data_IF_597273270609
#
_entry.id   IF_597273270609
#
_cell.length_a   1.000
_cell.length_b   1.000
_cell.length_c   1.000
_cell.angle_alpha   90.00
_cell.angle_beta   90.00
_cell.angle_gamma   90.00
#
_symmetry.space_group_name_H-M   'P 1'
#
loop_
_entity.id
_entity.type
_entity.pdbx_description
1 polymer ?
#
# COMPACT_ATOMS: atom_id res chain seq x y z
N UNK A 1 3.04 -10.59 1.80
CA UNK A 1 4.04 -10.14 2.56
C UNK A 1 2.78 -8.64 2.94
N UNK A 2 3.38 -8.09 4.17
CA UNK A 2 2.40 -6.44 4.49
C UNK A 2 3.67 -5.49 5.23
N UNK A 3 3.43 -4.39 4.94
CA UNK A 3 4.40 -3.04 4.58
C UNK A 3 3.95 -2.81 6.25
N UNK A 4 3.62 -4.12 7.36
CA UNK A 4 2.62 -3.13 8.40
C UNK A 4 4.04 -1.60 8.94
N UNK A 5 3.01 -0.94 9.22
CA UNK A 5 2.93 0.92 9.67
C UNK A 5 3.92 1.39 9.12
N UNK A 6 3.93 0.67 7.70
CA UNK A 6 4.88 1.67 7.09
C UNK A 6 6.08 1.36 6.81
N UNK A 7 6.85 0.14 7.13
CA UNK A 7 7.55 -0.48 7.11
C UNK A 7 7.94 -1.56 6.13
N UNK A 8 8.85 -1.03 4.68
CA UNK A 8 8.76 -1.64 3.48
C UNK A 8 9.32 -3.11 4.05
N UNK A 9 9.14 -3.98 3.43
CA UNK A 9 9.44 -5.61 3.57
C UNK A 9 10.44 -5.70 2.98
N UNK A 10 11.73 -6.69 3.11
CA UNK A 10 12.42 -6.78 1.94
C UNK A 10 12.14 -8.09 1.03
N UNK A 11 11.21 -7.73 0.24
CA UNK A 11 10.96 -8.12 -1.49
C UNK A 11 11.90 -8.72 -2.20
N UNK A 12 13.12 -8.32 -1.59
CA UNK A 12 13.95 -9.47 -2.52
C UNK A 12 13.80 -11.13 -1.58
N UNK A 13 14.36 -11.15 -0.58
CA UNK A 13 13.84 -12.70 0.28
C UNK A 13 12.72 -13.33 -0.18
N UNK A 14 11.59 -12.24 -0.27
CA UNK A 14 10.25 -12.94 -0.20
C UNK A 14 10.54 -13.73 -1.10
N UNK A 15 11.14 -12.98 -2.74
CA UNK A 15 11.23 -13.58 -4.59
C UNK A 15 11.79 -14.41 -4.65
N UNK A 16 13.10 -14.41 -4.06
CA UNK A 16 13.94 -15.73 -3.91
C UNK A 16 12.94 -16.89 -3.24
N UNK A 17 12.22 -16.92 -2.24
CA UNK A 17 11.51 -17.90 -1.74
C UNK A 17 10.60 -18.37 -2.82
N UNK A 18 9.94 -17.17 -3.12
CA UNK A 18 8.59 -17.70 -4.09
C UNK A 18 8.85 -17.99 -5.49
N UNK A 19 10.28 -17.94 -5.79
CA UNK A 19 10.47 -18.77 -7.08
C UNK A 19 11.12 -19.96 -6.76
N UNK A 20 11.48 -20.26 -5.29
CA UNK A 20 11.90 -21.77 -4.87
C UNK A 20 10.58 -22.64 -5.00
N UNK A 21 9.60 -22.11 -4.57
CA UNK A 21 8.14 -22.62 -4.52
C UNK A 21 7.03 -23.01 -5.78
N UNK A 22 7.33 -21.50 -6.37
CA UNK A 22 6.69 -21.83 -7.30
C UNK A 22 5.77 -20.50 -7.14
N UNK A 23 5.41 -19.72 -6.10
CA UNK A 23 4.33 -19.33 -5.31
C UNK A 23 4.28 -17.56 -6.22
N UNK A 24 2.70 -16.70 -5.68
CA UNK A 24 2.67 -15.64 -5.91
C UNK A 24 3.12 -14.75 -5.09
N UNK A 25 3.84 -13.56 -5.39
CA UNK A 25 3.80 -12.27 -4.32
C UNK A 25 2.18 -11.40 -4.47
N UNK A 26 1.82 -10.95 -3.50
CA UNK A 26 0.77 -10.10 -3.09
C UNK A 26 1.80 -8.84 -2.55
N UNK A 27 2.29 -7.77 -2.39
CA UNK A 27 2.65 -6.89 -1.67
C UNK A 27 1.43 -5.99 -0.94
N UNK A 28 1.52 -6.02 0.17
CA UNK A 28 0.55 -5.05 0.78
C UNK A 28 0.85 -3.64 1.33
N UNK A 29 0.61 -2.66 0.28
CA UNK A 29 1.75 -1.48 0.23
C UNK A 29 0.52 -0.44 0.71
N UNK A 30 -0.51 -0.78 1.58
CA UNK A 30 -1.73 0.31 1.79
C UNK A 30 -1.03 1.10 3.09
N UNK A 31 0.10 0.41 3.81
CA UNK A 31 0.44 1.26 4.92
C UNK A 31 2.01 1.78 4.45
N UNK A 32 2.63 1.57 3.30
CA UNK A 32 3.64 2.02 2.90
C UNK A 32 3.81 3.03 1.48
N UNK A 33 3.17 4.04 1.42
CA UNK A 33 3.12 4.59 -0.21
C UNK A 33 4.56 5.64 0.17
N UNK A 34 5.55 5.79 -0.70
CA UNK A 34 6.48 6.24 -0.61
C UNK A 34 7.82 5.96 0.08
N UNK A 35 7.40 4.50 0.93
CA UNK A 35 8.30 3.95 1.55
C UNK A 35 9.32 2.92 0.41
N UNK A 36 10.36 2.71 1.23
CA UNK A 36 11.39 1.69 0.09
C UNK A 36 12.30 0.93 0.92
N UNK A 37 13.00 -0.48 0.25
CA UNK A 37 14.23 -0.73 0.85
C UNK A 37 15.15 -0.74 -0.11
N UNK A 38 16.77 -0.97 0.36
CA UNK A 38 17.84 -1.18 -0.46
C UNK A 38 18.12 -2.37 -0.94
N UNK A 39 18.17 -3.24 -2.09
CA UNK A 39 18.34 -4.76 -2.10
C UNK A 39 19.66 -5.05 -1.86
N UNK A 40 19.83 -6.24 -2.29
CA UNK A 40 21.21 -6.66 -2.53
C UNK A 40 22.19 -6.22 -3.22
N UNK A 41 21.98 -5.32 -3.97
CA UNK A 41 22.31 -4.58 -5.22
C UNK A 41 22.97 -3.03 -4.45
N UNK A 42 22.44 -2.73 -3.28
CA UNK A 42 22.34 -1.27 -3.25
C UNK A 42 21.07 -0.22 -3.74
N UNK A 43 20.46 -0.52 -4.55
CA UNK A 43 19.06 0.02 -5.21
C UNK A 43 18.07 0.27 -4.40
N UNK A 44 17.66 1.26 -4.99
CA UNK A 44 16.09 1.38 -4.01
C UNK A 44 15.21 0.98 -4.77
N UNK A 45 14.36 0.18 -3.91
CA UNK A 45 13.50 -0.48 -4.73
C UNK A 45 12.16 0.08 -3.38
N UNK A 46 11.00 0.89 -3.95
CA UNK A 46 9.60 1.54 -3.39
C UNK A 46 8.59 0.34 -3.81
N UNK A 47 7.78 0.38 -2.08
CA UNK A 47 6.95 -0.25 -2.08
C UNK A 47 5.89 0.15 -3.30
N UNK A 48 5.56 -1.10 -4.33
CA UNK A 48 4.43 -1.06 -5.55
C UNK A 48 5.07 -0.70 -6.61
N UNK A 49 6.66 -1.10 -6.43
CA UNK A 49 7.07 -1.13 -7.52
C UNK A 49 7.39 -2.04 -9.18
N UNK A 50 6.89 -3.03 -8.15
CA UNK A 50 6.68 -4.10 -8.66
C UNK A 50 8.10 -4.96 -9.52
N UNK A 51 9.13 -4.72 -8.82
CA UNK A 51 10.39 -5.64 -9.30
C UNK A 51 10.03 -6.80 -8.85
N UNK A 52 9.82 -7.44 -7.47
CA UNK A 52 10.07 -8.51 -6.81
C UNK A 52 8.63 -8.57 -6.13
N UNK A 53 7.41 -8.39 -6.36
CA UNK A 53 6.26 -8.56 -6.38
C UNK A 53 5.79 -8.26 -7.43
N UNK A 54 4.25 -9.25 -7.87
CA UNK A 54 3.52 -10.00 -8.95
C UNK A 54 2.59 -8.80 -9.26
N UNK A 55 2.26 -8.85 -8.01
CA UNK A 55 1.14 -7.29 -7.99
C UNK A 55 1.63 -6.72 -6.32
N UNK A 56 1.03 -5.26 -6.26
CA UNK A 56 1.01 -4.79 -5.37
C UNK A 56 -0.37 -4.20 -4.78
N UNK A 57 -0.40 -4.12 -3.84
CA UNK A 57 -2.16 -3.16 -3.16
C UNK A 57 -1.54 -1.58 -2.57
N UNK A 58 -2.68 -0.77 -2.63
CA UNK A 58 -2.31 0.22 -2.09
C UNK A 58 -4.00 0.59 -1.67
N UNK A 59 -4.75 1.62 -0.29
CA UNK A 59 -5.81 2.26 0.12
C UNK A 59 -5.43 3.46 0.12
N UNK A 60 -7.00 3.85 -0.31
CA UNK A 60 -7.00 4.87 -0.17
C UNK A 60 -8.41 5.62 0.44
N UNK A 61 -8.48 4.40 1.96
CA UNK A 61 -9.51 4.69 2.97
C UNK A 61 -8.79 5.81 3.70
N UNK A 62 -9.54 6.80 3.98
CA UNK A 62 -9.54 8.29 5.09
C UNK A 62 -8.76 8.69 6.05
N UNK A 63 -7.98 7.30 6.43
CA UNK A 63 -6.69 7.30 7.37
C UNK A 63 -5.47 6.90 7.05
N UNK A 64 -5.74 6.40 5.12
CA UNK A 64 -4.18 6.20 4.30
C UNK A 64 -3.49 7.71 4.17
N UNK A 65 -2.36 7.85 3.86
CA UNK A 65 -1.24 8.60 3.86
C UNK A 65 -1.83 9.09 2.48
N UNK A 66 -2.54 8.48 1.46
CA UNK A 66 -3.47 9.29 0.26
C UNK A 66 -5.25 8.67 0.45
N UNK A 67 -5.90 9.50 0.70
CA UNK A 67 -7.25 9.70 1.01
C UNK A 67 -8.03 9.90 0.25
N UNK A 68 -9.09 9.10 -0.61
CA UNK A 68 -9.75 9.93 -0.98
C UNK A 68 -11.44 9.44 -0.91
N UNK A 69 -11.90 9.28 0.22
CA UNK A 69 -13.21 9.08 1.04
C UNK A 69 -12.78 7.31 0.93
N UNK A 70 -12.70 7.01 -0.51
CA UNK A 70 -12.83 4.81 0.19
C UNK A 70 -11.88 5.05 -1.90
N UNK A 71 -11.14 3.84 -1.63
CA UNK A 71 -10.67 3.18 -2.81
C UNK A 71 -9.12 2.85 -2.78
N UNK A 72 -8.64 2.24 -3.51
CA UNK A 72 -7.61 1.64 -3.81
C UNK A 72 -6.52 1.53 -4.98
N UNK A 73 -5.62 1.01 -5.54
CA UNK A 73 -4.73 0.91 -6.57
C UNK A 73 -4.23 -0.46 -6.33
N UNK A 74 -4.23 -1.03 -7.50
CA UNK A 74 -3.23 -2.57 -7.37
C UNK A 74 -2.34 -2.00 -8.91
N UNK A 75 -0.95 -2.03 -8.56
CA UNK A 75 0.07 -2.17 -9.67
C UNK A 75 0.76 -3.51 -10.03
N UNK A 76 1.14 -3.40 -11.16
CA UNK A 76 2.14 -4.49 -11.63
C UNK A 76 2.82 -4.43 -12.74
N UNK A 77 3.78 -4.95 -13.36
CA UNK A 77 4.50 -5.26 -14.52
C UNK A 77 4.36 -5.60 -15.25
N UNK A 78 3.15 -7.04 -14.74
CA UNK A 78 2.76 -7.96 -15.71
C UNK A 78 1.76 -7.60 -16.51
N UNK A 79 1.87 -7.17 -18.03
CA UNK A 79 1.06 -7.05 -18.58
C UNK A 79 -0.96 -7.55 -18.79
N UNK A 80 -0.20 -9.59 -18.77
CA UNK A 80 -1.83 -10.16 -18.79
C UNK A 80 -2.18 -9.86 -17.31
N UNK A 81 -1.67 -9.44 -16.06
CA UNK A 81 -2.43 -9.26 -14.76
C UNK A 81 -3.04 -8.14 -15.08
N UNK A 82 -2.11 -6.76 -15.41
CA UNK A 82 -2.94 -5.43 -15.62
C UNK A 82 -4.61 -5.86 -16.46
N UNK A 83 -4.30 -6.53 -17.66
CA UNK A 83 -5.39 -6.30 -18.40
C UNK A 83 -6.55 -7.65 -17.60
N UNK A 84 -6.18 -8.37 -17.21
CA UNK A 84 -7.20 -9.24 -16.51
C UNK A 84 -8.17 -7.85 -15.45
N UNK A 85 -7.24 -7.63 -14.71
CA UNK A 85 -7.54 -6.61 -13.45
C UNK A 85 -8.31 -5.73 -13.54
N UNK A 86 -8.44 -5.21 -15.68
CA UNK A 86 -9.18 -4.29 -16.44
C UNK A 86 -10.45 -4.54 -16.49
N UNK A 87 -10.82 -5.72 -16.55
CA UNK A 87 -11.65 -6.71 -16.78
C UNK A 87 -12.27 -7.03 -15.90
N UNK A 88 -12.23 -7.44 -14.70
CA UNK A 88 -12.61 -7.61 -13.52
C UNK A 88 -13.29 -6.65 -12.80
N UNK A 89 -12.47 -5.54 -12.85
CA UNK A 89 -12.73 -4.24 -12.33
C UNK A 89 -14.06 -4.05 -12.22
N UNK A 90 -14.59 -4.00 -13.77
CA UNK A 90 -15.24 -3.53 -14.63
C UNK A 90 -16.42 -4.89 -15.46
N UNK A 91 -17.21 -5.18 -14.44
CA UNK A 91 -18.03 -6.85 -14.51
C UNK A 91 -17.53 -8.07 -15.10
N UNK A 92 -15.90 -8.01 -15.81
CA UNK A 92 -15.24 -9.26 -16.84
C UNK A 92 -15.73 -9.12 -18.13
N UNK A 93 -16.90 -7.63 -18.56
CA UNK A 93 -16.63 -7.17 -19.76
C UNK A 93 -15.83 -6.84 -20.93
N UNK A 94 -16.02 -7.45 -21.87
CA UNK A 94 -14.69 -7.16 -23.11
C UNK A 94 -15.55 -6.49 -24.04
N UNK A 95 -15.34 -5.00 -24.32
CA UNK A 95 -15.58 -4.07 -25.08
C UNK A 95 -14.47 -4.18 -26.64
N UNK A 96 -13.32 -4.99 -26.28
CA UNK A 96 -12.38 -5.00 -27.92
C UNK A 96 -12.65 -5.57 -28.67
N UNK A 97 -13.47 -5.43 -29.72
CA UNK A 97 -14.01 -6.09 -31.01
C UNK A 97 -13.28 -7.06 -31.39
N UNK A 98 -11.90 -6.87 -31.41
CA UNK A 98 -10.96 -8.15 -31.61
C UNK A 98 -10.73 -9.32 -30.68
N UNK A 99 -11.50 -9.26 -29.84
CA UNK A 99 -11.23 -10.18 -28.64
C UNK A 99 -12.45 -10.81 -28.27
N UNK A 100 -14.12 -10.15 -28.89
CA UNK A 100 -14.97 -10.90 -28.39
C UNK A 100 -15.55 -12.22 -29.47
N UNK A 101 -15.88 -12.92 -28.70
CA UNK A 101 -16.56 -14.28 -29.10
C UNK A 101 -17.26 -14.38 -30.13
N UNK A 102 -18.83 -13.38 -30.07
CA UNK A 102 -19.59 -13.17 -31.02
C UNK A 102 -19.51 -11.78 -31.31
N UNK A 103 -19.86 -11.26 -32.66
CA UNK A 103 -19.47 -9.94 -33.19
C UNK A 103 -20.89 -9.35 -33.59
N UNK A 104 -21.58 -8.58 -33.11
CA UNK A 104 -23.41 -7.95 -33.50
C UNK A 104 -23.21 -6.65 -33.98
N UNK A 105 -21.95 -6.19 -34.14
CA UNK A 105 -22.02 -4.36 -33.87
C UNK A 105 -21.28 -3.77 -33.48
N UNK A 106 -20.88 -2.29 -33.52
CA UNK A 106 -20.09 -1.52 -33.06
C UNK A 106 -20.73 -1.57 -31.20
N UNK A 107 -21.80 -1.48 -31.46
CA UNK A 107 -22.75 -1.41 -30.05
C UNK A 107 -22.70 -2.83 -29.23
N UNK A 108 -21.81 -3.78 -29.71
CA UNK A 108 -21.94 -5.03 -29.09
C UNK A 108 -21.06 -5.01 -28.09
N UNK A 109 -20.76 -5.89 -26.56
CA UNK A 109 -20.09 -6.36 -25.73
C UNK A 109 -20.59 -7.56 -25.16
N UNK A 110 -19.83 -8.24 -24.13
CA UNK A 110 -19.94 -9.55 -23.58
C UNK A 110 -19.22 -9.65 -22.88
N UNK A 111 -19.76 -10.20 -21.64
CA UNK A 111 -19.21 -10.28 -20.08
C UNK A 111 -18.38 -11.91 -20.20
N UNK A 112 -17.07 -12.08 -20.33
CA UNK A 112 -16.32 -13.14 -20.74
C UNK A 112 -15.73 -14.04 -19.36
N UNK A 113 -16.06 -12.90 -18.24
CA UNK A 113 -15.92 -13.83 -16.85
C UNK A 113 -16.98 -13.12 -15.80
N UNK A 114 -16.85 -13.54 -14.84
CA UNK A 114 -17.20 -13.28 -13.62
C UNK A 114 -16.93 -11.92 -12.91
N UNK A 115 -17.10 -11.08 -13.09
CA UNK A 115 -16.25 -9.23 -12.67
C UNK A 115 -16.86 -8.43 -11.55
N UNK A 116 -16.07 -7.43 -11.27
CA UNK A 116 -17.09 -6.71 -9.93
C UNK A 116 -17.32 -5.30 -10.57
N UNK A 117 -17.95 -4.89 -9.67
CA UNK A 117 -18.06 -3.14 -10.19
C UNK A 117 -16.95 -2.37 -9.10
N UNK A 118 -15.84 -2.31 -9.27
CA UNK A 118 -14.69 -1.81 -8.77
C UNK A 118 -14.20 -0.53 -9.54
N UNK A 119 -14.99 -0.24 -9.86
CA UNK A 119 -14.77 1.05 -10.58
C UNK A 119 -14.20 2.26 -9.48
N UNK A 120 -13.56 3.35 -9.84
CA UNK A 120 -13.12 4.35 -8.88
C UNK A 120 -13.85 5.65 -9.39
N UNK A 121 -15.35 6.23 -8.83
CA UNK A 121 -15.14 7.77 -9.48
C UNK A 121 -14.67 8.84 -9.64
N UNK A 122 -15.01 9.53 -10.47
CA UNK A 122 -14.10 10.87 -10.67
C UNK A 122 -13.94 11.32 -9.48
N UNK A 123 -15.17 11.78 -9.07
CA UNK A 123 -14.66 12.33 -7.23
C UNK A 123 -13.90 11.78 -6.48
N UNK A 124 -14.10 10.30 -6.32
CA UNK A 124 -12.78 10.06 -5.16
C UNK A 124 -11.18 10.30 -6.33
N UNK A 125 -11.17 10.18 -7.81
CA UNK A 125 -10.12 10.06 -8.49
C UNK A 125 -9.50 11.28 -8.57
N UNK A 126 -10.67 12.46 -8.27
CA UNK A 126 -9.66 14.14 -8.20
C UNK A 126 -9.25 14.39 -6.70
N UNK A 127 -10.01 13.82 -5.82
CA UNK A 127 -9.64 13.75 -4.34
C UNK A 127 -8.11 13.04 -4.11
N UNK A 128 -7.90 12.15 -4.65
CA UNK A 128 -7.16 11.16 -4.76
C UNK A 128 -5.78 12.06 -5.62
N UNK A 129 -6.28 12.27 -6.68
CA UNK A 129 -4.86 13.41 -7.62
C UNK A 129 -4.82 14.41 -6.43
N UNK A 130 -5.53 15.21 -5.88
CA UNK A 130 -5.51 16.49 -5.22
C UNK A 130 -4.17 15.74 -3.79
N UNK A 131 -4.55 14.60 -3.02
CA UNK A 131 -3.82 14.03 -1.96
C UNK A 131 -2.38 13.82 -2.67
N UNK A 132 -1.93 13.14 -3.63
CA UNK A 132 -1.30 12.70 -4.30
C UNK A 132 -0.02 13.78 -4.65
N UNK A 133 -0.41 14.95 -4.73
CA UNK A 133 0.47 16.29 -5.39
C UNK A 133 0.79 16.62 -3.94
N UNK A 134 0.55 15.75 -2.71
CA UNK A 134 1.11 16.72 -1.48
C UNK A 134 1.72 15.44 -0.59
N UNK A 135 1.99 14.39 -1.04
CA UNK A 135 2.47 12.92 -0.67
C UNK A 135 3.91 12.80 0.26
N UNK A 136 4.58 13.32 -0.71
CA UNK A 136 5.97 13.75 -0.60
C UNK A 136 6.34 14.89 0.55
N UNK A 137 5.14 15.83 0.89
CA UNK A 137 5.21 16.88 1.54
C UNK A 137 4.85 16.44 2.87
N UNK A 138 3.64 15.38 3.17
CA UNK A 138 3.51 14.99 4.36
C UNK A 138 4.20 13.17 4.87
N UNK A 139 4.83 13.31 3.31
CA UNK A 139 5.86 11.65 3.85
C UNK A 139 6.81 12.81 5.16
N UNK A 140 7.76 13.67 5.00
CA UNK A 140 8.26 14.13 5.34
C UNK A 140 7.90 14.69 6.49
N UNK A 141 6.95 15.70 7.16
CA UNK A 141 6.40 15.69 7.90
C UNK A 141 6.17 14.46 8.73
N UNK A 142 5.78 13.30 8.28
CA UNK A 142 5.68 12.02 9.25
C UNK A 142 7.02 11.97 10.02
N UNK A 143 8.55 11.77 9.15
CA UNK A 143 9.48 11.97 9.76
C UNK A 143 9.70 12.64 10.34
N UNK A 144 9.40 14.24 10.29
CA UNK A 144 9.65 14.77 11.67
C UNK A 144 8.63 15.04 12.95
N UNK A 145 7.80 13.85 12.43
CA UNK A 145 6.98 13.22 14.38
C UNK A 145 7.31 12.24 14.57
N UNK A 146 7.89 11.68 13.94
CA UNK A 146 8.92 10.26 14.19
C UNK A 146 10.23 10.16 14.86
N UNK A 147 10.92 11.54 14.31
CA UNK A 147 12.05 12.17 15.08
C UNK A 147 11.91 13.10 16.69
N UNK A 148 10.95 13.67 16.33
CA UNK A 148 10.34 14.37 17.64
C UNK A 148 10.30 13.21 18.67
N UNK A 149 9.22 12.02 18.59
CA UNK A 149 9.07 10.80 19.17
C UNK A 149 9.92 9.88 19.74
N UNK A 150 11.09 9.87 18.70
CA UNK A 150 12.22 9.40 19.14
C UNK A 150 13.04 9.63 19.96
N UNK A 151 12.93 11.44 20.27
CA UNK A 151 13.91 12.04 21.52
C UNK A 151 13.10 11.96 22.55
N UNK A 152 11.72 12.12 22.48
CA UNK A 152 11.14 12.18 23.90
C UNK A 152 10.76 11.10 24.62
N UNK A 153 10.76 10.01 24.10
CA UNK A 153 10.81 8.51 24.49
C UNK A 153 12.40 7.70 24.73
N UNK A 154 13.16 8.40 24.11
CA UNK A 154 14.90 7.82 24.16
C UNK A 154 14.98 7.54 25.62
N UNK A 155 14.40 7.67 26.92
CA UNK A 155 14.77 7.08 28.49
C UNK A 155 13.37 6.95 28.48
N UNK A 156 12.65 6.64 28.13
CA UNK A 156 11.04 6.48 28.44
C UNK A 156 11.21 4.64 28.23
N UNK A 157 10.62 3.87 29.24
CA UNK A 157 10.07 2.79 30.06
C UNK A 157 9.11 1.90 28.77
N UNK A 158 9.84 2.14 27.28
CA UNK A 158 9.06 1.72 26.08
C UNK A 158 9.79 1.29 24.85
N UNK A 159 10.18 0.81 23.77
CA UNK A 159 10.35 0.44 22.70
C UNK A 159 9.68 1.13 21.45
N UNK A 160 10.65 2.35 20.99
CA UNK A 160 10.28 2.77 19.77
C UNK A 160 10.80 2.11 18.40
N UNK A 161 9.91 2.08 17.45
CA UNK A 161 10.59 1.49 16.08
C UNK A 161 11.92 1.30 16.06
N UNK A 162 12.55 0.35 15.60
CA UNK A 162 13.60 0.03 15.04
C UNK A 162 13.81 -0.08 13.67
N UNK A 163 14.56 0.83 13.06
CA UNK A 163 14.12 1.07 11.38
C UNK A 163 15.61 1.11 10.94
N UNK A 164 16.35 0.01 10.11
CA UNK A 164 17.25 -1.08 9.42
C UNK A 164 18.01 0.42 8.55
N UNK A 165 18.95 0.08 8.00
CA UNK A 165 19.66 1.47 7.89
C UNK A 165 19.68 1.44 6.35
N UNK A 166 18.93 -0.33 5.63
CA UNK A 166 18.57 0.19 4.25
C UNK A 166 17.20 0.55 3.85
N UNK A 167 16.29 0.73 5.07
CA UNK A 167 15.19 0.55 4.75
C UNK A 167 14.84 2.54 4.97
N UNK A 168 13.82 3.12 4.07
CA UNK A 168 13.09 4.14 4.29
C UNK A 168 11.69 4.17 4.89
N UNK A 169 11.48 3.68 6.11
CA UNK A 169 9.80 3.83 6.62
C UNK A 169 9.23 4.85 6.23
N UNK A 170 7.80 4.21 5.61
CA UNK A 170 6.78 5.28 5.49
C UNK A 170 6.21 6.12 6.76
N UNK A 171 6.27 5.76 7.97
CA UNK A 171 5.64 5.98 8.93
C UNK A 171 4.01 6.31 8.96
N UNK A 172 3.22 4.89 8.35
CA UNK A 172 1.43 5.02 8.42
C UNK A 172 1.51 5.12 9.88
N UNK A 173 1.90 4.49 10.68
CA UNK A 173 1.84 4.37 12.12
C UNK A 173 3.23 4.41 12.76
N UNK A 174 3.26 5.20 14.19
CA UNK A 174 4.32 5.11 15.30
C UNK A 174 3.99 3.86 16.00
N UNK A 175 4.67 2.87 16.09
CA UNK A 175 4.01 1.47 16.98
C UNK A 175 5.70 1.65 18.22
N UNK A 176 5.11 1.36 19.47
CA UNK A 176 5.70 1.53 20.11
C UNK A 176 5.22 0.30 20.73
N UNK A 177 6.17 -0.25 21.40
CA UNK A 177 6.26 -1.71 22.68
C UNK A 177 6.31 -1.35 24.11
N UNK A 178 5.77 -1.83 24.51
CA UNK A 178 5.88 -1.88 26.14
C UNK A 178 5.09 -3.17 27.16
N UNK A 179 5.72 -3.23 28.33
CA UNK A 179 4.90 -4.19 29.26
C UNK A 179 3.47 -3.70 29.90
N UNK A 180 3.71 -2.41 29.38
CA UNK A 180 2.20 -2.08 30.39
C UNK A 180 1.31 -1.28 29.21
N UNK A 181 1.24 -2.53 28.09
CA UNK A 181 0.12 -1.88 26.87
C UNK A 181 -1.26 -1.22 27.79
N UNK A 182 -2.05 -1.95 28.16
CA UNK A 182 -3.36 -1.70 28.63
C UNK A 182 -3.57 -0.64 29.63
N UNK A 183 -2.62 -0.55 30.52
CA UNK A 183 -2.41 0.39 31.34
C UNK A 183 -2.30 2.23 30.71
N UNK A 184 -1.22 2.21 29.79
CA UNK A 184 -0.46 3.01 29.21
C UNK A 184 -1.41 3.54 28.32
N UNK A 185 -2.40 2.93 27.68
CA UNK A 185 -4.04 2.97 26.74
C UNK A 185 -5.34 3.79 27.84
N UNK A 186 -5.51 3.21 28.84
CA UNK A 186 -5.95 3.80 29.63
C UNK A 186 -5.91 5.30 30.22
N UNK A 187 -4.65 5.20 30.83
CA UNK A 187 -3.80 6.72 31.33
C UNK A 187 -4.06 7.34 29.75
N UNK A 188 -3.72 6.97 28.63
CA UNK A 188 -3.65 8.09 27.42
C UNK A 188 -5.00 8.73 27.38
N UNK A 189 -6.17 7.70 27.07
CA UNK A 189 -7.21 8.03 26.99
C UNK A 189 -7.85 8.92 27.99
N UNK A 190 -7.42 9.29 29.26
CA UNK A 190 -8.27 10.08 30.39
C UNK A 190 -7.48 11.67 30.04
N UNK A 191 -6.52 11.44 29.43
CA UNK A 191 -5.78 13.02 28.64
C UNK A 191 -6.46 13.14 27.08
N UNK A 192 -7.39 12.11 26.91
CA UNK A 192 -7.86 12.54 25.63
C UNK A 192 -7.30 12.26 23.96
N UNK A 193 -5.88 11.72 24.80
CA UNK A 193 -5.41 10.86 23.26
C UNK A 193 -5.80 9.38 22.93
N UNK A 194 -6.17 9.06 21.96
CA UNK A 194 -6.78 8.33 21.18
C UNK A 194 -5.75 7.27 20.59
N UNK A 195 -4.67 6.82 21.61
CA UNK A 195 -3.92 5.79 20.86
C UNK A 195 -4.42 4.69 21.15
N UNK A 196 -4.28 3.65 19.85
CA UNK A 196 -4.29 2.07 19.64
C UNK A 196 -3.73 1.16 19.72
#
# INVERSE_FOLDING_TARGET
PVDFAGYPVDLEAYRQLADEYGLWIIEDACHSPGGYFQDSKGEKQRCGKGRFADLSVFSFHPVKHIAAGEGGMITTNNEKLYRHLLNLRTHGIQQDQSKLLENHGPWYYEMQELGFNYRLTDIQAALALSQLKRAQQNLKKRHQIAKKYDVAFKDAPLKTPEIADNVFHAYHLYVIRTERRDELIKYLRQLNIMAQ
#
